data_IF_390139853913
#
_entry.id   IF_390139853913
#
_cell.length_a   1.000
_cell.length_b   1.000
_cell.length_c   1.000
_cell.angle_alpha   90.00
_cell.angle_beta   90.00
_cell.angle_gamma   90.00
#
_symmetry.space_group_name_H-M   'P 1'
#
loop_
_entity.id
_entity.type
_entity.pdbx_description
1 polymer ?
#
# COMPACT_ATOMS: atom_id res chain seq x y z
N UNK A 1 -21.13 -24.96 -27.86
CA UNK A 1 -19.88 -24.18 -27.37
C UNK A 1 -19.07 -25.33 -26.42
N UNK A 2 -17.77 -25.37 -26.61
CA UNK A 2 -17.02 -26.74 -25.72
C UNK A 2 -16.74 -25.82 -24.19
N UNK A 3 -17.06 -26.75 -23.22
CA UNK A 3 -17.21 -26.44 -22.08
C UNK A 3 -15.74 -26.27 -21.25
N UNK A 4 -14.65 -25.45 -20.91
CA UNK A 4 -13.27 -25.59 -21.09
C UNK A 4 -13.41 -26.08 -19.76
N UNK A 5 -13.45 -27.47 -19.21
CA UNK A 5 -12.83 -27.95 -17.79
C UNK A 5 -11.55 -27.76 -17.61
N UNK A 6 -10.95 -26.95 -16.88
CA UNK A 6 -9.75 -26.82 -16.40
C UNK A 6 -9.37 -28.21 -16.27
N UNK A 7 -7.76 -28.94 -16.29
CA UNK A 7 -7.33 -29.71 -16.03
C UNK A 7 -7.43 -29.34 -14.38
N UNK A 8 -7.39 -30.15 -13.23
CA UNK A 8 -6.83 -30.20 -11.79
C UNK A 8 -5.26 -30.23 -11.84
N UNK A 9 -4.48 -28.84 -12.19
CA UNK A 9 -3.08 -29.01 -11.78
C UNK A 9 -3.04 -29.56 -10.28
N UNK A 10 -2.08 -29.83 -9.82
CA UNK A 10 -1.59 -30.09 -8.61
C UNK A 10 -1.98 -28.52 -8.43
N UNK A 11 -1.93 -27.89 -6.82
CA UNK A 11 -1.76 -26.67 -5.88
C UNK A 11 -0.20 -26.85 -5.69
N UNK A 12 0.84 -25.88 -6.23
CA UNK A 12 2.00 -25.54 -5.94
C UNK A 12 1.89 -24.54 -5.09
N UNK A 13 2.67 -25.05 -4.22
CA UNK A 13 2.96 -24.34 -3.08
C UNK A 13 3.95 -23.17 -3.41
N UNK A 14 3.95 -22.10 -3.47
CA UNK A 14 5.22 -21.04 -3.27
C UNK A 14 6.22 -21.65 -2.21
N UNK A 15 7.90 -21.63 -2.32
CA UNK A 15 8.74 -21.56 -1.14
C UNK A 15 9.17 -20.55 -0.73
N UNK A 16 9.07 -20.41 0.57
CA UNK A 16 9.28 -19.09 1.04
C UNK A 16 10.53 -18.61 1.14
N UNK A 17 10.38 -17.28 0.93
CA UNK A 17 12.08 -16.74 0.75
C UNK A 17 12.62 -17.04 1.89
N UNK A 18 12.38 -17.22 3.15
CA UNK A 18 13.68 -17.78 3.93
C UNK A 18 13.97 -18.75 3.78
N UNK A 19 13.56 -20.10 3.28
CA UNK A 19 13.76 -20.92 2.66
C UNK A 19 15.03 -21.18 1.69
N UNK A 20 14.84 -20.27 0.94
CA UNK A 20 15.95 -20.01 -0.06
C UNK A 20 17.02 -19.13 -0.13
N UNK A 21 18.33 -20.02 -0.07
CA UNK A 21 19.59 -18.73 -0.19
C UNK A 21 20.20 -18.90 -1.33
N UNK A 22 20.74 -17.71 -1.94
CA UNK A 22 20.88 -17.22 -2.96
C UNK A 22 22.47 -16.77 -3.43
N UNK A 23 23.22 -17.67 -3.60
CA UNK A 23 24.65 -18.02 -3.34
C UNK A 23 25.20 -18.20 -5.29
N UNK A 24 25.32 -17.15 -6.08
CA UNK A 24 26.01 -17.38 -7.42
C UNK A 24 26.68 -16.07 -7.91
N UNK A 25 27.69 -16.37 -8.93
CA UNK A 25 27.83 -15.42 -9.43
C UNK A 25 27.12 -14.03 -9.94
N UNK A 26 25.65 -14.12 -10.17
CA UNK A 26 25.14 -13.27 -10.92
C UNK A 26 23.65 -12.49 -9.89
N UNK A 27 23.20 -12.98 -9.32
CA UNK A 27 22.23 -12.76 -8.20
C UNK A 27 22.98 -12.34 -6.78
N UNK A 28 24.05 -13.19 -6.25
CA UNK A 28 24.48 -12.81 -4.85
C UNK A 28 25.15 -11.02 -5.05
N UNK A 29 25.73 -10.63 -5.99
CA UNK A 29 26.65 -9.19 -5.80
C UNK A 29 24.90 -8.14 -6.03
N UNK A 30 23.70 -8.43 -6.52
CA UNK A 30 22.80 -7.72 -6.85
C UNK A 30 22.33 -7.30 -5.60
N UNK A 31 21.66 -8.77 -4.75
CA UNK A 31 21.33 -8.66 -3.52
C UNK A 31 22.30 -7.67 -2.43
N UNK A 32 23.40 -8.04 -2.58
CA UNK A 32 24.50 -7.05 -1.81
C UNK A 32 24.56 -5.42 -2.21
N UNK A 33 24.59 -5.47 -3.25
CA UNK A 33 24.32 -3.94 -3.18
C UNK A 33 23.16 -3.12 -3.25
N UNK A 34 21.68 -3.84 -3.03
CA UNK A 34 20.44 -3.32 -3.00
C UNK A 34 20.21 -3.49 -1.23
N UNK A 35 21.25 -4.49 -0.50
CA UNK A 35 20.90 -4.48 0.97
C UNK A 35 21.79 -3.30 1.68
N UNK A 36 23.42 -3.34 1.02
CA UNK A 36 23.90 -2.34 1.79
C UNK A 36 24.20 -0.75 1.09
N UNK A 37 23.66 -0.64 -0.39
CA UNK A 37 24.03 0.57 -0.67
C UNK A 37 22.20 1.28 -1.12
N UNK A 38 21.36 0.70 -1.94
CA UNK A 38 20.16 0.94 -2.95
C UNK A 38 18.94 1.39 -1.93
N UNK A 39 18.72 -0.12 -0.99
CA UNK A 39 17.81 0.40 0.19
C UNK A 39 18.12 1.97 1.16
N UNK A 40 19.41 1.92 1.58
CA UNK A 40 19.64 3.16 2.32
C UNK A 40 19.95 4.29 1.82
N UNK A 41 20.39 4.01 0.24
CA UNK A 41 20.14 5.48 -0.71
C UNK A 41 18.62 6.18 -0.98
N UNK A 42 17.35 4.96 -1.08
CA UNK A 42 16.23 5.27 -1.19
C UNK A 42 15.22 5.66 0.53
N UNK A 43 15.97 5.33 0.88
CA UNK A 43 15.60 5.81 2.72
C UNK A 43 15.84 7.81 2.79
N UNK A 44 17.36 8.18 2.29
CA UNK A 44 17.77 8.87 2.37
C UNK A 44 17.03 10.17 1.27
N UNK A 45 16.29 9.31 0.08
CA UNK A 45 15.34 10.01 -0.67
C UNK A 45 14.08 10.29 -0.31
N UNK A 46 13.52 9.29 0.73
CA UNK A 46 12.17 9.49 0.61
C UNK A 46 11.92 10.53 2.14
N UNK A 47 13.54 10.93 2.90
CA UNK A 47 13.41 12.20 4.03
C UNK A 47 13.80 13.23 2.88
N UNK A 48 14.62 13.47 1.89
CA UNK A 48 15.04 14.31 0.93
C UNK A 48 13.82 14.89 0.17
N UNK A 49 12.80 14.29 -0.09
CA UNK A 49 11.62 14.47 -1.09
C UNK A 49 10.08 15.02 -0.11
N UNK A 50 10.67 14.98 1.30
CA UNK A 50 9.70 14.68 2.34
C UNK A 50 8.48 14.13 2.62
N UNK A 51 8.49 12.76 1.99
CA UNK A 51 7.34 11.84 2.06
C UNK A 51 7.69 10.78 3.52
N UNK A 52 8.43 11.34 4.28
CA UNK A 52 8.34 10.99 5.68
C UNK A 52 8.24 11.84 6.43
N UNK A 53 8.40 13.11 5.98
CA UNK A 53 7.85 14.73 6.66
C UNK A 53 6.37 14.30 6.66
N UNK A 54 5.48 14.03 5.60
CA UNK A 54 3.90 14.60 5.39
C UNK A 54 3.74 13.46 6.20
N UNK A 55 3.78 11.88 6.69
CA UNK A 55 3.54 11.00 8.16
C UNK A 55 3.53 11.64 8.82
N UNK A 56 4.80 12.26 9.69
CA UNK A 56 4.90 13.40 10.68
C UNK A 56 3.79 14.52 11.03
N UNK A 57 3.97 15.24 10.07
CA UNK A 57 2.68 16.26 9.68
C UNK A 57 1.16 15.37 9.83
N UNK A 58 0.65 14.30 9.34
CA UNK A 58 -0.10 13.59 9.42
C UNK A 58 -0.38 13.14 10.62
N UNK A 59 0.24 12.65 11.29
CA UNK A 59 0.56 12.24 13.41
C UNK A 59 0.13 13.49 13.98
N UNK A 60 0.37 14.40 13.65
CA UNK A 60 0.44 16.12 14.38
C UNK A 60 -0.46 16.58 14.38
N UNK A 61 -1.82 16.20 13.17
CA UNK A 61 -2.79 16.79 12.33
C UNK A 61 -2.96 18.37 12.38
N UNK A 62 -1.64 18.48 11.22
CA UNK A 62 -1.86 19.48 10.69
C UNK A 62 -2.12 19.61 10.05
N UNK A 63 -2.76 20.84 9.34
CA UNK A 63 -2.89 21.76 8.27
C UNK A 63 -2.33 22.00 7.35
N UNK A 64 -1.80 21.63 6.21
CA UNK A 64 -0.29 21.88 5.92
C UNK A 64 -0.53 22.28 4.25
N UNK A 65 -2.09 22.33 3.84
CA UNK A 65 -1.96 22.41 2.72
C UNK A 65 -1.15 22.51 1.43
N UNK A 66 -0.57 23.81 1.27
CA UNK A 66 0.28 23.84 -0.12
C UNK A 66 1.82 23.20 0.53
N UNK A 67 2.06 22.99 1.72
CA UNK A 67 3.37 22.35 1.97
C UNK A 67 3.31 20.82 2.19
N UNK A 68 2.26 19.80 1.83
CA UNK A 68 2.68 19.00 1.49
C UNK A 68 3.44 18.80 0.35
N UNK A 69 4.54 17.63 0.18
CA UNK A 69 5.64 16.92 -0.80
C UNK A 69 5.54 15.90 -1.32
N UNK A 70 5.34 15.76 -2.52
CA UNK A 70 5.09 15.01 -3.27
C UNK A 70 4.03 14.72 -4.46
N UNK A 71 3.82 13.67 -4.98
CA UNK A 71 2.35 13.49 -5.58
C UNK A 71 1.12 12.74 -4.67
N UNK A 72 -0.02 13.06 -5.02
CA UNK A 72 -0.98 12.30 -4.06
C UNK A 72 -1.24 10.70 -3.39
N UNK A 73 0.20 10.20 -4.24
CA UNK A 73 0.35 8.89 -3.87
C UNK A 73 1.69 8.53 -3.35
N UNK A 74 2.39 10.04 -2.99
CA UNK A 74 4.24 9.60 -2.60
C UNK A 74 4.32 8.69 -1.18
N UNK A 75 2.81 8.24 -0.34
CA UNK A 75 3.25 7.69 0.73
C UNK A 75 3.37 6.25 0.31
N UNK A 76 2.82 5.60 -0.93
CA UNK A 76 3.24 4.59 -1.48
C UNK A 76 4.81 4.31 -1.66
N UNK A 77 5.62 5.28 -2.39
CA UNK A 77 7.18 5.11 -1.81
C UNK A 77 7.80 4.36 -0.79
N UNK A 78 7.14 5.17 0.27
CA UNK A 78 7.57 4.46 1.60
C UNK A 78 7.20 3.32 1.89
N UNK A 79 5.91 3.14 1.37
CA UNK A 79 5.35 1.41 1.72
C UNK A 79 6.11 0.63 0.98
N UNK A 80 6.86 0.69 -0.55
CA UNK A 80 7.72 -0.50 -1.32
C UNK A 80 8.78 -0.11 -0.66
N UNK A 81 9.82 0.86 -0.11
CA UNK A 81 10.91 0.86 0.32
C UNK A 81 10.57 -0.21 1.71
N UNK A 82 9.66 -0.21 2.21
CA UNK A 82 9.11 -1.31 3.59
C UNK A 82 9.26 -2.46 3.05
N UNK A 83 8.43 -3.38 2.16
CA UNK A 83 8.45 -4.34 1.55
C UNK A 83 9.48 -4.65 1.05
N UNK A 84 10.52 -4.23 0.50
CA UNK A 84 11.57 -4.41 0.05
C UNK A 84 13.10 -4.60 1.53
N UNK A 85 12.87 -3.17 2.27
CA UNK A 85 13.90 -3.27 3.17
C UNK A 85 13.33 -4.71 3.82
N UNK A 86 12.39 -4.81 4.45
CA UNK A 86 11.52 -6.15 5.03
C UNK A 86 12.20 -7.52 4.43
N UNK A 87 12.31 -8.00 3.43
CA UNK A 87 12.62 -8.35 2.36
C UNK A 87 13.87 -9.00 2.54
N UNK A 88 14.50 -7.65 2.67
CA UNK A 88 16.48 -7.91 2.30
C UNK A 88 16.95 -8.97 3.64
N UNK A 89 16.26 -8.18 4.92
CA UNK A 89 16.50 -8.59 6.06
C UNK A 89 16.05 -10.53 6.66
N UNK A 90 15.83 -10.93 5.43
CA UNK A 90 15.24 -12.26 5.94
C UNK A 90 16.11 -13.43 6.19
N UNK A 91 17.37 -13.36 5.17
CA UNK A 91 18.52 -13.92 5.47
C UNK A 91 19.73 -13.79 5.99
N UNK A 92 19.66 -12.00 5.81
CA UNK A 92 20.73 -11.54 6.12
C UNK A 92 20.29 -10.00 6.51
N UNK A 93 20.14 -10.44 8.28
CA UNK A 93 19.97 -9.34 9.08
C UNK A 93 21.13 -7.99 9.58
N UNK A 94 19.88 -6.96 8.81
CA UNK A 94 21.26 -5.47 9.73
C UNK A 94 20.43 -4.88 10.35
N UNK A 95 20.83 -5.04 11.76
CA UNK A 95 20.74 -3.77 12.70
C UNK A 95 20.12 -2.00 12.13
N UNK A 96 20.90 -2.09 11.58
CA UNK A 96 20.87 -0.49 10.93
C UNK A 96 19.78 0.03 10.31
N UNK A 97 19.51 -0.97 9.32
CA UNK A 97 18.04 -1.54 8.75
C UNK A 97 16.65 -1.20 9.45
N UNK A 98 16.98 -2.09 9.95
CA UNK A 98 15.71 -2.45 11.40
C UNK A 98 15.74 -1.51 11.91
N UNK A 99 16.42 -0.52 12.25
CA UNK A 99 16.20 0.38 13.09
C UNK A 99 15.33 1.65 12.08
N UNK A 100 15.72 1.53 10.51
CA UNK A 100 14.85 2.38 10.16
C UNK A 100 13.79 1.79 9.88
N UNK A 101 13.43 0.92 9.08
CA UNK A 101 12.40 0.07 9.21
C UNK A 101 11.17 0.66 10.32
N UNK A 102 11.52 -0.27 11.87
CA UNK A 102 10.81 0.69 12.81
C UNK A 102 10.36 2.19 12.90
N UNK A 103 11.61 2.76 12.86
CA UNK A 103 10.89 4.54 12.74
C UNK A 103 10.40 4.68 11.66
N UNK A 104 10.37 4.61 10.87
CA UNK A 104 9.28 4.51 9.46
C UNK A 104 7.81 3.64 10.02
N UNK A 105 7.51 2.68 10.21
CA UNK A 105 6.13 1.95 10.95
C UNK A 105 5.74 3.40 11.81
N UNK A 106 6.87 3.56 12.69
CA UNK A 106 6.26 4.36 13.67
C UNK A 106 5.38 5.43 13.23
N UNK A 107 6.54 6.50 12.43
CA UNK A 107 5.51 7.55 11.42
C UNK A 107 4.15 7.35 11.27
N UNK A 108 4.22 6.00 10.51
CA UNK A 108 2.80 5.57 9.41
C UNK A 108 1.54 5.17 10.76
N UNK A 109 2.23 4.53 11.51
CA UNK A 109 0.99 4.06 12.97
C UNK A 109 0.95 5.56 13.69
N UNK A 110 1.63 6.79 13.72
CA UNK A 110 1.29 7.86 14.36
C UNK A 110 0.23 8.67 13.36
N UNK A 111 0.54 8.63 12.16
CA UNK A 111 -0.34 8.74 10.90
C UNK A 111 -1.88 8.65 10.49
N UNK A 112 -2.01 7.22 10.78
CA UNK A 112 -3.18 6.39 10.91
C UNK A 112 -4.22 7.01 11.81
N UNK A 113 -5.08 7.42 10.95
CA UNK A 113 -6.45 7.73 12.15
C UNK A 113 -7.49 6.78 12.79
N UNK A 114 -8.37 7.00 14.02
CA UNK A 114 -8.72 6.53 14.56
C UNK A 114 -9.48 5.03 13.89
N UNK A 115 -10.47 5.78 12.86
CA UNK A 115 -10.78 4.58 11.95
C UNK A 115 -9.90 3.96 11.22
N UNK A 116 -8.86 3.44 11.03
CA UNK A 116 -8.11 3.09 10.62
C UNK A 116 -7.23 3.51 9.02
N UNK A 117 -8.10 4.79 8.28
CA UNK A 117 -7.80 5.61 7.47
C UNK A 117 -6.30 6.23 7.54
N UNK A 118 -5.54 6.04 6.33
CA UNK A 118 -4.14 6.75 5.98
C UNK A 118 -3.89 7.09 4.91
N UNK A 119 -3.90 8.33 3.87
CA UNK A 119 -3.37 9.12 3.50
C UNK A 119 -2.61 10.07 3.63
N UNK A 120 -1.49 10.22 3.45
CA UNK A 120 -1.02 12.26 4.01
C UNK A 120 -1.96 12.95 2.98
N UNK A 121 -1.96 13.01 1.81
CA UNK A 121 -2.12 13.74 1.20
C UNK A 121 -3.71 14.21 1.18
N UNK A 122 -4.68 13.35 1.36
CA UNK A 122 -5.54 13.60 2.43
C UNK A 122 -5.90 13.64 3.80
N UNK A 123 -5.33 13.39 4.03
CA UNK A 123 -5.01 13.72 5.67
C UNK A 123 -4.88 15.54 5.97
N UNK A 124 -4.03 15.85 5.13
CA UNK A 124 -3.18 17.59 5.36
C UNK A 124 -3.92 18.22 4.43
N UNK A 125 -3.91 18.08 3.09
CA UNK A 125 -4.24 18.81 1.70
C UNK A 125 -6.05 19.33 1.68
N UNK A 126 -6.87 18.25 1.72
CA UNK A 126 -8.21 17.77 0.93
C UNK A 126 -8.86 16.39 2.47
N UNK A 127 -8.84 17.28 3.42
CA UNK A 127 -9.27 16.38 4.78
C UNK A 127 -11.05 15.30 4.63
N UNK A 128 -11.14 16.65 3.59
CA UNK A 128 -13.50 16.51 3.52
C UNK A 128 -13.45 15.46 2.45
N UNK A 129 -11.98 15.44 1.18
CA UNK A 129 -12.50 14.78 0.05
C UNK A 129 -11.91 13.43 0.03
N UNK A 130 -11.40 12.77 1.14
CA UNK A 130 -11.56 11.07 1.34
C UNK A 130 -12.50 10.39 0.08
N UNK A 131 -11.78 9.46 -0.63
CA UNK A 131 -13.00 8.91 -1.50
C UNK A 131 -13.79 9.20 -2.46
N UNK A 132 -13.48 10.54 -3.23
CA UNK A 132 -13.83 11.13 -3.78
C UNK A 132 -13.02 11.57 -5.18
N UNK A 133 -11.93 10.71 -5.42
CA UNK A 133 -11.54 10.82 -6.71
C UNK A 133 -10.31 9.45 -6.58
N UNK A 134 -10.91 8.34 -7.21
CA UNK A 134 -10.42 6.82 -7.73
C UNK A 134 -9.89 6.93 -9.05
N UNK A 135 -10.09 7.97 -9.96
CA UNK A 135 -9.75 8.19 -11.41
C UNK A 135 -7.95 8.64 -11.41
N UNK A 136 -7.75 9.32 -10.24
CA UNK A 136 -5.98 10.04 -10.13
C UNK A 136 -5.29 9.95 -8.79
N UNK A 137 -6.22 10.06 -7.78
CA UNK A 137 -5.39 10.32 -6.68
C UNK A 137 -4.95 8.97 -5.52
N UNK A 138 -5.18 7.91 -6.68
CA UNK A 138 -4.25 6.62 -6.00
C UNK A 138 -4.73 6.35 -4.18
N UNK A 139 -6.35 6.53 -3.87
CA UNK A 139 -6.29 6.28 -2.68
C UNK A 139 -6.30 4.54 -2.30
N UNK A 140 -7.05 3.61 -3.04
CA UNK A 140 -6.89 2.57 -2.69
C UNK A 140 -5.56 1.76 -3.36
N UNK A 141 -4.87 2.55 -4.54
CA UNK A 141 -3.86 2.30 -4.99
C UNK A 141 -2.20 2.15 -3.70
N UNK A 142 -2.62 3.38 -3.02
CA UNK A 142 -1.51 3.52 -1.85
C UNK A 142 -2.24 2.04 -0.71
N UNK A 143 -2.89 2.37 -0.51
CA UNK A 143 -3.69 1.49 0.77
C UNK A 143 -3.39 -0.23 0.36
N UNK A 144 -3.19 -0.62 -0.77
CA UNK A 144 -2.38 -2.03 -1.32
C UNK A 144 -0.91 -1.84 -0.94
N UNK A 145 -0.16 -1.00 -1.65
CA UNK A 145 0.79 -0.70 -0.94
C UNK A 145 1.30 -0.92 0.42
N UNK A 146 0.85 -0.30 1.24
CA UNK A 146 0.75 -0.65 2.65
C UNK A 146 0.33 -1.78 2.81
N UNK A 147 -0.72 -2.27 2.60
CA UNK A 147 -1.17 -4.03 3.05
C UNK A 147 0.03 -4.74 2.45
N UNK A 148 0.75 -4.47 1.42
CA UNK A 148 1.85 -5.93 1.16
C UNK A 148 2.99 -5.74 1.68
N UNK A 149 3.45 -4.33 1.66
CA UNK A 149 4.57 -3.95 2.99
C UNK A 149 4.59 -4.63 4.46
N UNK A 150 3.34 -4.36 4.94
CA UNK A 150 2.93 -5.25 6.25
C UNK A 150 2.85 -6.25 6.17
N UNK A 151 2.07 -7.04 4.89
CA UNK A 151 2.68 -8.88 4.91
C UNK A 151 3.30 -9.11 4.23
N UNK A 152 4.75 -8.52 3.67
CA UNK A 152 5.64 -8.77 3.63
C UNK A 152 6.81 -8.70 5.37
N UNK A 153 6.98 -7.92 5.94
CA UNK A 153 7.16 -7.52 7.12
C UNK A 153 6.74 -8.68 8.34
N UNK A 154 5.42 -8.71 8.37
CA UNK A 154 4.91 -10.10 8.82
C UNK A 154 5.51 -10.89 8.55
N UNK A 155 6.17 -11.27 7.45
CA UNK A 155 6.25 -13.05 6.84
C UNK A 155 7.63 -13.19 7.57
N UNK A 156 8.67 -11.18 6.92
CA UNK A 156 9.73 -11.61 7.40
C UNK A 156 10.24 -12.57 9.04
N UNK A 157 9.74 -11.11 9.82
CA UNK A 157 9.50 -11.20 11.12
C UNK A 157 8.81 -12.08 12.15
N UNK A 158 7.36 -11.74 11.54
CA UNK A 158 6.40 -12.69 12.55
C UNK A 158 5.82 -11.30 13.31
N UNK A 159 6.37 -10.38 13.31
CA UNK A 159 5.79 -8.80 13.67
C UNK A 159 4.84 -8.56 13.53
N UNK A 160 3.54 -8.43 14.72
CA UNK A 160 2.46 -7.93 13.98
C UNK A 160 2.30 -6.12 14.01
N UNK A 161 3.09 -6.19 14.41
CA UNK A 161 2.82 -4.18 14.73
C UNK A 161 2.38 -3.43 13.45
N UNK A 162 3.31 -4.15 12.40
CA UNK A 162 2.62 -3.40 11.08
C UNK A 162 1.22 -4.01 10.33
N UNK A 163 1.26 -5.16 10.56
CA UNK A 163 0.17 -6.02 10.15
C UNK A 163 -0.56 -5.44 10.66
N UNK A 164 -1.40 -5.01 11.83
CA UNK A 164 -2.45 -4.39 12.84
C UNK A 164 -2.89 -3.42 11.75
N UNK A 165 -2.14 -2.54 11.93
CA UNK A 165 -1.98 -1.15 10.87
C UNK A 165 -2.67 -1.23 9.46
N UNK A 166 -2.27 -2.85 8.97
CA UNK A 166 -2.63 -2.75 7.37
C UNK A 166 -4.23 -3.27 7.83
N UNK A 167 -4.56 -4.26 8.55
CA UNK A 167 -5.86 -5.03 9.21
C UNK A 167 -6.96 -3.56 9.49
N UNK A 168 -6.00 -2.64 10.57
CA UNK A 168 -6.89 -1.31 10.64
C UNK A 168 -7.34 -0.79 9.03
N UNK A 169 -6.82 -0.62 8.15
CA UNK A 169 -6.93 0.00 7.11
C UNK A 169 -7.93 -0.73 6.11
N UNK A 170 -7.60 -1.98 5.97
CA UNK A 170 -8.61 -2.71 5.42
C UNK A 170 -10.47 -2.80 6.04
N UNK A 171 -9.82 -2.92 7.40
CA UNK A 171 -11.47 -2.82 8.06
C UNK A 171 -11.64 -1.60 8.11
N UNK A 172 -10.97 -0.50 7.55
CA UNK A 172 -11.90 0.86 7.41
C UNK A 172 -12.39 0.37 6.04
N UNK A 173 -11.93 0.29 5.36
CA UNK A 173 -12.26 -0.31 3.53
C UNK A 173 -13.33 -0.87 3.20
N UNK A 174 -13.45 -1.75 3.87
CA UNK A 174 -14.20 -3.04 4.46
C UNK A 174 -15.72 -2.13 4.90
N UNK A 175 -15.80 -1.44 5.88
CA UNK A 175 -16.67 -0.30 5.75
C UNK A 175 -17.36 0.65 4.96
N UNK A 176 -16.20 0.94 4.25
CA UNK A 176 -16.74 2.25 3.29
C UNK A 176 -17.32 1.81 2.20
N UNK A 177 -16.29 -0.11 1.50
CA UNK A 177 -16.69 -0.19 -0.33
C UNK A 177 -17.46 -1.53 0.26
N UNK A 178 -18.70 -1.51 -1.08
CA UNK A 178 -19.24 -3.02 -1.00
C UNK A 178 -20.59 -2.72 -1.39
N UNK A 179 -21.26 -3.63 -1.80
CA UNK A 179 -22.57 -3.34 -2.21
C UNK A 179 -23.60 -2.46 -1.20
N UNK A 180 -24.59 -1.39 -1.81
CA UNK A 180 -25.02 -0.06 -0.86
C UNK A 180 -24.39 0.53 0.06
N UNK A 181 -22.93 0.47 -0.58
CA UNK A 181 -21.77 1.44 -0.06
C UNK A 181 -21.15 2.35 -1.26
N UNK A 182 -20.08 2.57 -0.85
CA UNK A 182 -19.33 3.11 -2.10
C UNK A 182 -19.34 1.98 -3.67
N UNK A 183 -20.01 2.05 -3.86
CA UNK A 183 -20.11 1.09 -5.46
C UNK A 183 -18.95 1.52 -6.63
N UNK A 184 -17.76 1.44 -6.33
CA UNK A 184 -16.40 2.19 -7.11
C UNK A 184 -15.39 1.26 -6.77
N UNK A 185 -14.32 1.41 -7.65
CA UNK A 185 -13.30 0.64 -7.56
C UNK A 185 -11.65 1.61 -8.37
N UNK A 186 -10.63 1.90 -7.99
CA UNK A 186 -9.37 3.07 -8.14
C UNK A 186 -9.20 2.71 -9.49
N UNK A 187 -9.00 3.89 -9.83
CA UNK A 187 -8.05 3.66 -11.38
C UNK A 187 -7.01 2.81 -11.81
N UNK A 188 -6.12 2.70 -10.34
CA UNK A 188 -4.89 1.69 -10.45
C UNK A 188 -5.13 0.61 -9.99
N UNK A 189 -4.94 -0.35 -10.16
CA UNK A 189 -5.02 -1.38 -9.69
C UNK A 189 -3.85 -1.85 -8.81
N UNK A 190 -4.41 -2.49 -7.66
CA UNK A 190 -3.18 -3.03 -6.42
C UNK A 190 -4.18 -3.54 -5.28
N UNK A 191 -4.88 -2.53 -4.52
CA UNK A 191 -5.83 -3.68 -3.82
C UNK A 191 -5.97 -4.40 -4.07
N UNK A 192 -6.83 -4.97 -4.52
CA UNK A 192 -7.11 -6.71 -5.09
C UNK A 192 -5.94 -7.60 -4.42
N UNK A 193 -5.28 -7.35 -4.90
CA UNK A 193 -4.33 -8.40 -4.81
C UNK A 193 -3.53 -8.25 -3.27
N UNK A 194 -3.54 -6.98 -2.89
CA UNK A 194 -3.37 -6.58 -1.50
C UNK A 194 -4.22 -7.18 -0.52
N UNK A 195 -5.19 -7.31 -0.70
CA UNK A 195 -6.45 -7.80 0.15
C UNK A 195 -6.28 -9.38 0.09
N UNK A 196 -6.24 -9.91 -1.02
CA UNK A 196 -5.43 -11.22 -1.01
C UNK A 196 -5.06 -11.88 -0.07
N UNK A 197 -3.51 -11.11 -0.36
CA UNK A 197 -2.94 -11.14 0.28
C UNK A 197 -2.83 -11.16 1.96
N UNK A 198 -3.39 -10.30 2.08
CA UNK A 198 -3.70 -10.13 3.67
C UNK A 198 -5.22 -11.40 4.37
N UNK A 199 -6.00 -11.45 3.46
CA UNK A 199 -7.07 -12.54 3.39
C UNK A 199 -5.76 -14.46 4.12
N UNK A 200 -4.97 -13.96 3.07
CA UNK A 200 -3.86 -15.45 2.94
C UNK A 200 -3.33 -15.50 4.28
N UNK A 201 -2.82 -14.16 4.75
CA UNK A 201 -1.79 -13.84 6.31
C UNK A 201 -3.04 -14.42 7.55
N UNK A 202 -4.11 -13.58 7.70
CA UNK A 202 -5.12 -13.53 8.70
C UNK A 202 -6.22 -14.39 8.31
N UNK A 203 -6.40 -15.12 7.57
CA UNK A 203 -7.97 -15.90 7.50
C UNK A 203 -8.88 -15.19 7.67
N UNK A 204 -9.18 -13.75 7.49
CA UNK A 204 -10.68 -13.12 7.72
C UNK A 204 -11.29 -12.93 5.96
N UNK A 205 -11.90 -13.42 5.88
CA UNK A 205 -13.07 -13.55 4.37
C UNK A 205 -13.45 -12.40 3.99
N UNK A 206 -13.71 -11.24 4.71
CA UNK A 206 -13.96 -9.70 4.63
C UNK A 206 -13.29 -9.11 3.48
N UNK A 207 -11.81 -9.63 3.78
CA UNK A 207 -10.77 -8.72 2.87
C UNK A 207 -10.76 -9.85 1.48
N UNK A 208 -11.36 -10.62 1.53
CA UNK A 208 -11.12 -11.82 0.40
C UNK A 208 -12.78 -11.60 -0.71
N UNK A 209 -13.23 -11.19 -0.10
CA UNK A 209 -14.94 -10.50 -0.52
C UNK A 209 -14.70 -9.20 -0.87
N UNK A 210 -14.34 -7.82 -0.24
CA UNK A 210 -13.76 -6.96 -0.49
C UNK A 210 -12.95 -6.71 -2.02
N UNK A 211 -11.95 -7.77 -1.92
CA UNK A 211 -10.97 -8.51 -3.25
C UNK A 211 -12.20 -8.56 -4.84
N UNK A 212 -12.78 -9.55 -4.25
CA UNK A 212 -13.77 -9.78 -5.42
C UNK A 212 -14.55 -8.77 -5.83
N UNK A 213 -15.02 -7.93 -4.81
CA UNK A 213 -16.07 -6.88 -5.06
C UNK A 213 -15.18 -5.99 -6.01
N UNK A 214 -14.15 -5.47 -5.70
CA UNK A 214 -13.10 -4.63 -6.56
C UNK A 214 -13.09 -4.74 -8.04
N UNK A 215 -12.25 -6.16 -8.03
CA UNK A 215 -12.22 -7.38 -9.48
C UNK A 215 -14.01 -6.89 -10.23
N UNK A 216 -14.80 -6.93 -9.26
CA UNK A 216 -16.28 -7.46 -10.33
C UNK A 216 -16.75 -5.85 -10.50
N UNK A 217 -16.33 -5.05 -9.67
CA UNK A 217 -16.56 -3.27 -10.26
C UNK A 217 -15.96 -2.91 -11.30
N UNK A 218 -14.88 -3.49 -11.88
CA UNK A 218 -14.05 -2.71 -12.99
C UNK A 218 -14.55 -3.06 -14.48
N UNK A 219 -14.80 -2.47 -14.84
CA UNK A 219 -15.63 -2.15 -16.22
C UNK A 219 -17.05 -2.00 -15.74
N UNK A 220 -17.99 -1.81 -15.04
CA UNK A 220 -18.82 -1.73 -14.80
C UNK A 220 -19.53 -0.38 -15.39
N UNK A 221 -20.35 -0.50 -16.24
CA UNK A 221 -20.99 0.67 -16.66
C UNK A 221 -21.72 1.74 -15.88
N UNK A 222 -22.24 1.45 -14.72
CA UNK A 222 -23.13 1.94 -13.66
C UNK A 222 -21.64 2.25 -12.55
N UNK A 223 -20.56 2.22 -12.71
CA UNK A 223 -19.16 2.55 -11.20
C UNK A 223 -19.03 4.32 -11.38
N UNK A 224 -19.27 4.53 -10.15
CA UNK A 224 -18.77 5.98 -10.19
C UNK A 224 -17.45 6.14 -10.95
N UNK A 225 -16.38 5.78 -10.38
CA UNK A 225 -15.42 6.15 -11.81
C UNK A 225 -15.55 6.16 -12.99
N UNK A 226 -16.55 5.96 -13.63
CA UNK A 226 -17.08 6.39 -14.67
C UNK A 226 -17.60 7.83 -14.80
N UNK A 227 -18.01 8.43 -13.94
CA UNK A 227 -18.69 9.37 -13.66
C UNK A 227 -17.48 10.31 -13.38
N UNK A 228 -16.99 10.25 -12.54
CA UNK A 228 -15.30 11.03 -12.12
C UNK A 228 -14.76 11.24 -13.29
N UNK A 229 -14.58 10.41 -14.51
CA UNK A 229 -13.62 10.43 -15.71
C UNK A 229 -14.06 11.64 -16.38
N UNK A 230 -15.43 12.08 -16.30
CA UNK A 230 -16.20 13.13 -16.78
C UNK A 230 -16.41 13.91 -16.01
N UNK A 231 -16.20 14.54 -14.84
CA UNK A 231 -16.22 15.39 -14.27
C UNK A 231 -15.42 15.82 -13.39
N UNK A 232 -13.80 15.79 -13.94
CA UNK A 232 -12.76 15.87 -13.24
C UNK A 232 -12.51 17.17 -12.52
N UNK A 233 -13.50 18.32 -12.94
CA UNK A 233 -13.22 19.01 -12.25
C UNK A 233 -14.34 19.47 -10.90
N UNK A 234 -14.82 18.81 -10.57
CA UNK A 234 -15.50 18.04 -9.32
C UNK A 234 -15.02 17.56 -7.96
N UNK A 235 -13.92 16.54 -8.46
CA UNK A 235 -12.83 15.20 -7.62
C UNK A 235 -12.03 16.33 -7.04
N UNK A 236 -11.26 15.46 -6.04
CA UNK A 236 -9.91 16.03 -5.39
C UNK A 236 -8.80 15.52 -6.10
N UNK A 237 -7.79 16.69 -6.08
CA UNK A 237 -6.69 16.20 -6.56
C UNK A 237 -6.34 17.07 -7.25
N UNK A 238 -6.87 18.23 -8.06
CA UNK A 238 -6.25 19.34 -8.95
C UNK A 238 -4.67 19.37 -8.88
N UNK A 239 -4.30 19.20 -10.13
CA UNK A 239 -2.75 19.35 -10.59
C UNK A 239 -2.24 20.50 -10.41
N UNK A 240 -1.56 20.88 -8.96
CA UNK A 240 -1.35 22.23 -8.35
C UNK A 240 0.16 22.52 -9.71
N UNK A 241 0.02 23.47 -10.10
CA UNK A 241 1.54 23.70 -10.85
C UNK A 241 2.83 23.37 -9.83
N UNK A 242 3.56 22.27 -10.42
CA UNK A 242 4.96 21.93 -9.53
C UNK A 242 5.69 23.64 -9.36
N UNK A 243 5.39 23.98 -8.14
CA UNK A 243 6.83 25.16 -7.53
C UNK A 243 7.51 24.62 -8.03
#
# INVERSE_FOLDING_TARGET
MLEYRPKKVPALDAMPASMVLIHDGFWTPRLEVNRTVSLFHQYDFLVESGVLENFQKAGRKMKTGADFRGLFFADSDAYKWLEAASLSMINDPDPRLAALINGVIDLISAAQEESGYINTYFQLVEPDKKFTNFGVCHELYTAGHLIQAAVAHFTAFGTKSFLNIACRLADDLVEVFGPGKLETVDGHAEIEMALVSLYRTTGWERYLELALFFINQRGNSQSHLRWELAHLERIAGKLGKPG
#
